data_IF_619411256598
#
_entry.id   IF_619411256598
#
_cell.length_a   1.000
_cell.length_b   1.000
_cell.length_c   1.000
_cell.angle_alpha   90.00
_cell.angle_beta   90.00
_cell.angle_gamma   90.00
#
_symmetry.space_group_name_H-M   'P 1'
#
loop_
_entity.id
_entity.type
_entity.pdbx_description
1 polymer ?
#
# COMPACT_ATOMS: atom_id res chain seq x y z
N UNK A 1 -1.63 0.87 3.05
CA UNK A 1 -2.71 0.20 2.92
C UNK A 1 -1.89 -0.66 1.54
N UNK A 2 -0.81 -0.50 1.05
CA UNK A 2 -0.01 -0.15 -0.34
C UNK A 2 1.72 -0.14 0.20
N UNK A 3 2.48 -0.50 -0.57
CA UNK A 3 3.92 -0.20 -0.47
C UNK A 3 4.56 0.11 -2.46
N UNK A 4 5.26 0.83 -2.36
CA UNK A 4 5.72 1.32 -3.71
C UNK A 4 7.08 -0.42 -4.11
N UNK A 5 6.76 -0.86 -5.35
CA UNK A 5 7.57 -1.70 -5.52
C UNK A 5 9.06 -1.23 -5.83
N UNK A 6 10.26 -1.76 -5.60
CA UNK A 6 11.87 -1.40 -6.07
C UNK A 6 11.87 -0.13 -5.57
N UNK A 7 11.14 0.49 -4.42
CA UNK A 7 11.75 1.60 -3.80
C UNK A 7 12.47 1.38 -2.72
N UNK A 8 13.72 1.72 -2.02
CA UNK A 8 14.28 1.30 -1.06
C UNK A 8 13.30 1.56 0.15
N UNK A 9 13.30 0.89 1.34
CA UNK A 9 12.32 0.97 2.14
C UNK A 9 13.07 2.32 3.08
N UNK A 10 14.00 2.02 3.06
CA UNK A 10 14.80 3.78 3.67
C UNK A 10 14.75 4.89 3.24
N UNK A 11 13.76 4.84 1.83
CA UNK A 11 13.82 6.17 0.99
C UNK A 11 12.25 7.13 1.34
N UNK A 12 13.18 8.21 1.69
CA UNK A 12 12.39 9.38 2.50
C UNK A 12 10.35 9.30 2.25
N UNK A 13 10.49 9.10 0.54
CA UNK A 13 9.14 8.88 0.12
C UNK A 13 8.38 7.18 -0.26
N UNK A 14 8.81 6.65 0.66
CA UNK A 14 8.22 4.96 0.92
C UNK A 14 7.48 5.37 1.65
N UNK A 15 6.07 4.35 1.87
CA UNK A 15 5.56 4.42 2.95
C UNK A 15 5.64 3.77 4.10
N UNK A 16 6.73 2.88 4.06
CA UNK A 16 7.81 2.58 5.47
C UNK A 16 8.04 3.58 6.35
N UNK A 17 8.77 4.52 5.67
CA UNK A 17 9.54 5.34 6.23
C UNK A 17 8.84 6.98 6.48
N UNK A 18 7.48 6.68 5.30
CA UNK A 18 5.99 7.87 5.78
C UNK A 18 5.24 7.46 6.74
N UNK A 19 5.13 6.33 7.04
CA UNK A 19 4.14 5.62 8.33
C UNK A 19 5.25 5.83 10.12
N UNK A 20 6.40 5.72 9.45
CA UNK A 20 7.55 5.64 10.62
C UNK A 20 6.90 7.11 11.22
N UNK A 21 7.73 7.92 9.86
CA UNK A 21 8.07 9.39 10.41
C UNK A 21 6.57 10.20 10.75
N UNK A 22 5.32 9.74 10.43
CA UNK A 22 4.37 10.57 10.67
C UNK A 22 3.18 10.38 11.85
N UNK A 23 3.48 8.88 12.55
CA UNK A 23 2.59 7.76 13.56
C UNK A 23 3.51 7.49 14.31
N UNK A 24 3.97 5.88 13.24
CA UNK A 24 4.42 5.20 14.09
C UNK A 24 5.65 5.21 15.24
N UNK A 25 6.23 6.39 14.86
CA UNK A 25 7.52 6.62 15.80
C UNK A 25 6.73 7.71 17.03
N UNK A 26 5.77 8.16 17.24
CA UNK A 26 4.89 8.85 18.32
C UNK A 26 3.69 8.09 18.70
N UNK A 27 3.46 7.18 18.42
CA UNK A 27 2.65 6.18 19.24
C UNK A 27 3.62 4.90 20.09
N UNK A 28 2.86 4.47 21.41
CA UNK A 28 3.79 3.53 22.27
C UNK A 28 3.09 1.62 21.23
N UNK A 29 3.73 1.97 20.16
CA UNK A 29 2.98 0.58 19.23
C UNK A 29 4.44 -0.50 19.15
N UNK A 30 4.20 -1.82 19.92
CA UNK A 30 5.12 -3.03 19.72
C UNK A 30 5.61 -2.81 18.28
N UNK A 31 6.75 -2.84 17.48
CA UNK A 31 7.69 -2.84 15.87
C UNK A 31 6.74 -4.28 15.72
N UNK A 32 6.64 -4.96 16.31
CA UNK A 32 6.25 -6.63 16.03
C UNK A 32 4.59 -7.02 15.34
N UNK A 33 3.80 -5.72 16.06
CA UNK A 33 2.71 -5.52 15.92
C UNK A 33 2.20 -4.47 14.34
N UNK A 34 3.10 -3.60 13.77
CA UNK A 34 3.35 -2.99 12.54
C UNK A 34 3.71 -3.70 11.46
N UNK A 35 2.61 -4.15 10.48
CA UNK A 35 2.85 -5.23 9.64
C UNK A 35 2.78 -3.90 7.73
N UNK A 36 3.46 -3.94 7.26
CA UNK A 36 3.56 -3.24 5.84
C UNK A 36 3.85 -4.43 4.85
N UNK A 37 3.32 -4.05 3.91
CA UNK A 37 3.60 -5.02 2.85
C UNK A 37 5.23 -4.19 2.19
N UNK A 38 5.95 -5.56 1.91
CA UNK A 38 7.29 -5.33 1.47
C UNK A 38 7.54 -5.48 -0.27
N UNK A 39 7.87 -3.59 -0.20
CA UNK A 39 8.05 -4.08 -2.20
C UNK A 39 9.04 -4.01 -2.49
N UNK A 40 9.90 -4.54 -1.76
CA UNK A 40 11.31 -5.19 -2.50
C UNK A 40 11.45 -6.81 -1.96
N UNK A 41 9.96 -7.55 -1.75
CA UNK A 41 10.51 -8.61 -1.81
C UNK A 41 10.71 -9.70 -3.01
N UNK A 42 11.50 -10.48 -2.98
CA UNK A 42 12.72 -11.26 -4.26
C UNK A 42 11.34 -11.95 -4.64
N UNK A 43 10.26 -12.44 -3.85
CA UNK A 43 8.64 -13.15 -4.32
C UNK A 43 7.70 -12.40 -4.21
N UNK A 44 7.00 -11.88 -4.97
CA UNK A 44 5.95 -10.28 -4.75
C UNK A 44 4.94 -11.13 -4.44
N UNK A 45 4.52 -12.26 -5.56
CA UNK A 45 2.83 -13.17 -5.08
C UNK A 45 3.17 -14.04 -3.52
N UNK A 46 4.18 -14.42 -3.12
CA UNK A 46 4.48 -14.91 -1.76
C UNK A 46 3.96 -13.44 -0.82
N UNK A 47 4.68 -12.55 -1.35
CA UNK A 47 4.51 -11.60 -0.07
C UNK A 47 3.15 -11.05 0.18
N UNK A 48 2.47 -10.91 -0.97
CA UNK A 48 1.35 -10.69 -1.12
C UNK A 48 0.12 -11.65 -0.50
N UNK A 49 0.04 -13.23 -0.74
CA UNK A 49 -0.19 -14.11 0.26
C UNK A 49 0.18 -14.35 1.82
N UNK A 50 1.45 -13.83 1.94
CA UNK A 50 1.77 -13.38 3.74
C UNK A 50 0.90 -12.39 4.64
N UNK A 51 0.91 -11.64 3.58
CA UNK A 51 -0.10 -10.28 3.53
C UNK A 51 -1.51 -10.40 4.09
N UNK A 52 -2.23 -11.54 3.39
CA UNK A 52 -3.43 -11.91 3.36
C UNK A 52 -3.87 -12.49 4.24
N UNK A 53 -2.82 -13.89 4.47
CA UNK A 53 -2.92 -15.10 5.44
C UNK A 53 -2.53 -14.70 6.76
N UNK A 54 -1.84 -13.83 7.38
CA UNK A 54 -1.45 -13.39 8.70
C UNK A 54 -2.24 -12.47 8.78
N UNK A 55 -2.82 -11.37 7.87
CA UNK A 55 -3.52 -10.17 8.59
C UNK A 55 -4.67 -9.79 8.29
N UNK A 56 -5.38 -10.45 6.81
CA UNK A 56 -6.93 -10.60 7.07
C UNK A 56 -7.64 -11.26 7.81
N UNK A 57 -7.37 -12.44 8.58
CA UNK A 57 -7.82 -13.05 9.26
C UNK A 57 -8.11 -12.00 10.81
N UNK A 58 -6.99 -11.03 11.08
CA UNK A 58 -6.80 -10.38 12.27
C UNK A 58 -7.84 -9.14 12.37
N UNK A 59 -7.91 -8.58 10.85
CA UNK A 59 -8.50 -7.23 11.22
C UNK A 59 -9.96 -7.16 11.89
N UNK A 60 -10.19 -7.06 12.54
CA UNK A 60 -11.42 -7.09 13.39
C UNK A 60 -11.75 -5.33 13.04
N UNK A 61 -10.45 -4.34 12.86
CA UNK A 61 -10.26 -3.33 13.15
C UNK A 61 -10.61 -2.37 11.82
N UNK A 62 -11.50 -1.09 11.77
CA UNK A 62 -11.72 -0.15 10.73
C UNK A 62 -10.80 0.37 9.87
N UNK A 63 -10.99 0.13 8.90
CA UNK A 63 -10.35 0.15 7.81
C UNK A 63 -10.14 1.79 7.21
N UNK A 64 -9.02 2.81 7.60
CA UNK A 64 -9.05 3.94 7.65
C UNK A 64 -8.82 3.95 6.66
N UNK A 65 -9.65 4.61 5.26
CA UNK A 65 -9.95 4.73 3.10
C UNK A 65 -9.31 5.98 3.22
N UNK A 66 -8.33 6.44 2.58
CA UNK A 66 -8.09 7.51 1.90
C UNK A 66 -8.67 7.36 0.22
N UNK A 67 -9.42 8.09 -0.60
CA UNK A 67 -9.96 8.16 -1.74
C UNK A 67 -8.84 9.18 -2.49
N UNK A 68 -8.66 8.36 -3.66
CA UNK A 68 -7.79 9.54 -4.82
C UNK A 68 -8.79 10.34 -5.12
N UNK A 69 -8.58 11.58 -6.31
CA UNK A 69 -9.36 12.14 -7.12
C UNK A 69 -10.06 11.56 -7.76
N UNK A 70 -10.24 10.16 -8.55
CA UNK A 70 -10.58 9.80 -9.71
C UNK A 70 -11.46 8.62 -8.43
N UNK A 71 -11.36 8.68 -7.31
CA UNK A 71 -12.71 7.91 -6.57
C UNK A 71 -11.81 6.06 -6.07
N UNK A 72 -10.65 5.91 -6.62
CA UNK A 72 -9.75 5.11 -5.85
C UNK A 72 -9.64 5.01 -4.57
N UNK A 73 -9.39 3.62 -3.87
CA UNK A 73 -9.29 3.25 -2.90
C UNK A 73 -7.78 2.50 -2.27
N UNK A 74 -6.81 3.06 -1.99
CA UNK A 74 -5.43 2.73 -2.03
C UNK A 74 -5.18 2.44 -3.49
N UNK A 75 -4.02 2.00 -3.60
CA UNK A 75 -4.07 1.83 -5.34
C UNK A 75 -4.88 1.16 -6.30
N UNK A 76 -6.06 0.87 -5.57
CA UNK A 76 -7.59 -0.18 -6.36
C UNK A 76 -7.55 0.78 -7.59
N UNK A 77 -7.20 0.98 -8.53
CA UNK A 77 -7.94 2.33 -9.88
C UNK A 77 -8.49 1.88 -10.59
N UNK A 78 -9.17 2.32 -11.21
CA UNK A 78 -10.63 2.81 -12.48
C UNK A 78 -10.39 1.08 -12.43
N UNK A 79 -11.65 0.23 -12.96
CA UNK A 79 -11.46 -1.24 -13.67
C UNK A 79 -11.08 -2.18 -12.46
N UNK A 80 -10.57 -1.69 -11.48
CA UNK A 80 -10.42 -3.12 -10.38
C UNK A 80 -11.49 -3.74 -10.18
N UNK A 81 -11.34 -5.17 -9.58
CA UNK A 81 -11.95 -6.21 -9.40
C UNK A 81 -12.75 -5.69 -7.88
N UNK A 82 -14.22 -5.48 -7.66
CA UNK A 82 -14.73 -5.77 -6.05
C UNK A 82 -14.29 -6.73 -5.15
N UNK A 83 -14.02 -7.58 -5.74
CA UNK A 83 -13.61 -8.86 -5.38
C UNK A 83 -12.28 -8.91 -4.91
N UNK A 84 -11.42 -7.74 -5.63
CA UNK A 84 -9.67 -7.68 -5.75
C UNK A 84 -9.06 -8.41 -4.27
N UNK A 85 -7.72 -9.15 -4.21
CA UNK A 85 -7.32 -9.51 -2.99
C UNK A 85 -5.86 -8.43 -3.35
N UNK A 86 -5.01 -8.60 -2.28
CA UNK A 86 -3.45 -7.62 -2.17
C UNK A 86 -3.54 -8.72 -3.16
N UNK A 87 -2.48 -7.37 -4.43
CA UNK A 87 -1.72 -7.62 -5.60
C UNK A 87 -0.42 -7.01 -5.69
N UNK A 88 0.17 -7.10 -6.67
CA UNK A 88 0.64 -6.15 -7.37
C UNK A 88 0.02 -5.31 -8.84
N UNK A 89 0.32 -3.74 -8.21
CA UNK A 89 -0.88 -2.87 -9.54
C UNK A 89 0.42 -2.17 -10.36
N UNK A 90 0.37 -2.15 -11.13
CA UNK A 90 0.52 -0.76 -12.11
C UNK A 90 -0.02 0.28 -12.09
N UNK A 91 0.82 1.46 -11.84
CA UNK A 91 0.17 2.71 -11.40
C UNK A 91 -0.41 3.32 -12.99
N UNK A 92 -1.58 3.78 -13.13
CA UNK A 92 -1.76 4.82 -13.79
C UNK A 92 -0.60 6.06 -14.03
N UNK A 93 -0.35 6.64 -14.85
CA UNK A 93 -0.14 7.98 -15.25
C UNK A 93 -0.53 8.78 -14.50
N UNK A 94 -1.71 9.10 -14.30
CA UNK A 94 -2.40 9.97 -14.00
C UNK A 94 -1.95 9.96 -12.13
N UNK A 95 -1.99 8.86 -11.71
CA UNK A 95 -1.69 8.40 -10.27
C UNK A 95 -0.16 9.18 -10.00
N UNK A 96 0.92 8.66 -11.24
CA UNK A 96 2.33 8.96 -10.96
C UNK A 96 2.45 10.19 -11.20
N UNK A 97 1.94 10.98 -11.82
CA UNK A 97 1.86 12.46 -12.18
C UNK A 97 1.34 13.05 -10.73
N UNK A 98 0.26 12.57 -10.64
CA UNK A 98 -0.05 13.45 -8.65
C UNK A 98 0.62 13.16 -7.81
N UNK A 99 1.47 11.66 -7.77
CA UNK A 99 2.47 11.49 -7.17
C UNK A 99 3.67 12.20 -7.02
N UNK A 100 4.20 12.92 -8.34
CA UNK A 100 5.44 12.95 -8.56
C UNK A 100 5.38 14.52 -7.65
N UNK A 101 4.88 15.15 -7.11
CA UNK A 101 4.98 15.71 -6.22
C UNK A 101 5.94 15.81 -5.36
N UNK A 102 5.88 14.27 -4.46
CA UNK A 102 7.03 13.71 -3.70
C UNK A 102 8.24 13.52 -4.07
N UNK A 103 8.15 13.34 -5.18
CA UNK A 103 9.61 12.83 -5.80
C UNK A 103 9.62 13.86 -6.89
N UNK A 104 10.19 14.95 -5.96
CA UNK A 104 10.58 16.78 -6.95
C UNK A 104 10.58 17.10 -8.45
N UNK A 105 8.59 16.66 -8.13
CA UNK A 105 8.16 16.86 -9.44
C UNK A 105 8.27 16.08 -10.64
N UNK A 106 9.23 15.61 -10.21
CA UNK A 106 9.43 14.36 -11.73
C UNK A 106 8.90 13.09 -11.81
N UNK A 107 8.32 12.84 -12.81
CA UNK A 107 7.53 11.27 -13.12
C UNK A 107 8.04 10.17 -12.94
N UNK A 108 9.26 10.43 -13.63
CA UNK A 108 9.77 9.39 -14.29
C UNK A 108 10.41 8.88 -12.66
N UNK A 109 10.96 9.54 -11.55
CA UNK A 109 11.22 9.13 -10.83
C UNK A 109 10.14 8.64 -9.05
N UNK A 110 8.85 8.53 -10.07
CA UNK A 110 7.81 7.72 -9.90
C UNK A 110 7.52 5.94 -9.84
N UNK A 111 7.78 5.48 -9.00
CA UNK A 111 8.01 3.63 -9.02
C UNK A 111 6.28 3.26 -10.16
N UNK A 112 6.99 2.59 -10.75
CA UNK A 112 5.55 1.92 -11.78
C UNK A 112 4.84 0.97 -11.46
N UNK A 113 5.00 0.35 -10.10
CA UNK A 113 4.20 -0.62 -9.46
C UNK A 113 3.88 -0.25 -8.33
N UNK A 114 3.07 -0.74 -7.83
CA UNK A 114 3.17 -0.82 -6.13
C UNK A 114 2.27 -1.91 -5.68
N UNK A 115 2.45 -2.58 -4.68
CA UNK A 115 2.03 -3.45 -4.20
C UNK A 115 0.81 -3.05 -2.86
N UNK A 116 -0.63 -3.48 -3.56
CA UNK A 116 -1.75 -2.76 -2.83
C UNK A 116 -2.43 -4.10 -2.08
N UNK A 117 -3.52 -3.43 -0.85
CA UNK A 117 -4.67 -4.80 -0.49
C UNK A 117 -5.66 -4.80 -1.65
N UNK A 118 -6.60 -6.03 -2.01
CA UNK A 118 -7.39 -5.54 -2.71
C UNK A 118 -8.99 -4.77 -1.94
N UNK A 119 -9.96 -4.41 -2.65
CA UNK A 119 -11.17 -3.71 -2.36
C UNK A 119 -11.95 -5.34 -1.47
N UNK A 120 -11.66 -6.79 -2.06
CA UNK A 120 -12.42 -7.66 -0.95
C UNK A 120 -11.68 -7.65 0.02
N UNK A 121 -10.56 -7.64 0.16
CA UNK A 121 -9.32 -7.62 1.44
C UNK A 121 -9.82 -6.82 2.19
N UNK A 122 -10.09 -5.57 1.70
CA UNK A 122 -10.82 -3.92 2.28
C UNK A 122 -12.51 -4.80 2.97
N UNK A 123 -12.90 -5.43 2.79
CA UNK A 123 -14.53 -5.69 3.11
C UNK A 123 -14.50 -6.60 3.17
N UNK A 124 -13.58 -7.65 3.39
CA UNK A 124 -14.03 -9.05 4.44
C UNK A 124 -13.60 -8.93 5.70
N UNK A 125 -14.46 -8.04 5.76
CA UNK A 125 -14.85 -7.45 7.56
C UNK A 125 -15.57 -8.78 8.31
N UNK A 126 -14.98 -9.82 8.99
CA UNK A 126 -15.38 -10.84 9.73
C UNK A 126 -16.57 -10.21 10.77
N UNK A 127 -17.80 -10.29 10.49
CA UNK A 127 -18.69 -9.28 11.98
C UNK A 127 -18.52 -10.29 13.55
#
# INVERSE_FOLDING_TARGET
MDEYVGLPKEHPESYHSFMHRNFFDHVDIPAENINLLNGNAPDIDAECRRYEEKFVPTVKSTCSWAAGNDGHIAFNEPASSLASRTRIKTLTHETRVANSRFFDGDVDLVPKYALTVGVGTCWTQKK
#
